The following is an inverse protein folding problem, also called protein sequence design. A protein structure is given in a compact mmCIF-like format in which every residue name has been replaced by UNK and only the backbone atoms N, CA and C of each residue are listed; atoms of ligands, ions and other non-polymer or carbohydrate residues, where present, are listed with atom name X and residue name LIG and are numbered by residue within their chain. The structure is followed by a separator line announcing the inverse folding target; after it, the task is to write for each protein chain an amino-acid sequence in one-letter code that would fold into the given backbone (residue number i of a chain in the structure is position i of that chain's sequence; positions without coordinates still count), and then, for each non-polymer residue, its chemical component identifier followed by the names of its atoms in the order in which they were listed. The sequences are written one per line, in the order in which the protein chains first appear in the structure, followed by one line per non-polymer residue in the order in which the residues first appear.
data_IF_689154163072
#
_entry.id   IF_689154163072
#
_cell.length_a   1.000
_cell.length_b   1.000
_cell.length_c   1.000
_cell.angle_alpha   90.00
_cell.angle_beta   90.00
_cell.angle_gamma   90.00
#
_symmetry.space_group_name_H-M   'P 1'
#
loop_
_entity.id
_entity.type
_entity.pdbx_description
1 polymer ?
#
# COMPACT_ATOMS: atom_id res chain seq x y z
N UNK A 1 6.48 0.82 12.17
CA UNK A 1 7.26 2.16 12.41
C UNK A 1 6.37 3.77 12.73
N UNK A 2 7.01 4.79 13.12
CA UNK A 2 6.25 5.56 13.69
C UNK A 2 7.13 6.82 13.14
N UNK A 3 6.69 8.29 12.96
CA UNK A 3 6.93 9.67 12.38
C UNK A 3 6.41 10.75 13.44
N UNK A 4 6.97 11.60 13.94
CA UNK A 4 6.98 13.05 14.48
C UNK A 4 7.77 13.81 13.82
N UNK A 5 7.05 14.78 13.97
CA UNK A 5 7.64 16.39 13.38
C UNK A 5 8.19 17.51 14.14
N UNK A 6 8.66 18.46 13.87
CA UNK A 6 9.10 19.11 14.30
C UNK A 6 9.94 20.25 12.76
N UNK A 7 9.75 22.01 13.58
CA UNK A 7 10.24 22.87 12.59
C UNK A 7 11.55 23.45 13.02
N UNK A 8 12.10 22.26 14.10
CA UNK A 8 13.62 22.59 14.24
C UNK A 8 14.06 21.01 14.46
N UNK A 9 15.61 21.18 14.33
CA UNK A 9 16.00 19.53 14.59
C UNK A 9 16.35 19.33 15.71
N UNK A 10 16.48 20.53 16.76
CA UNK A 10 16.43 20.13 17.87
C UNK A 10 14.96 19.64 18.37
N UNK A 11 13.96 20.16 17.84
CA UNK A 11 12.58 19.93 18.48
C UNK A 11 12.12 21.05 18.78
N UNK A 12 10.92 20.90 19.77
CA UNK A 12 9.98 19.31 20.27
C UNK A 12 9.71 18.89 18.70
N UNK A 13 10.02 17.43 19.15
CA UNK A 13 9.11 16.56 17.68
C UNK A 13 7.52 15.78 18.43
N UNK A 14 6.97 16.45 17.39
CA UNK A 14 5.24 15.55 17.89
C UNK A 14 4.44 15.12 16.86
N UNK A 15 3.22 14.43 17.20
CA UNK A 15 2.41 13.64 16.62
C UNK A 15 1.32 14.75 16.20
N UNK A 16 0.75 14.28 15.36
CA UNK A 16 -0.77 14.92 15.02
C UNK A 16 -1.89 15.41 16.16
N UNK A 17 -1.83 14.57 17.22
CA UNK A 17 -2.29 15.44 18.04
C UNK A 17 -1.52 16.55 19.29
N UNK A 18 0.08 17.01 18.89
CA UNK A 18 0.62 17.46 19.23
C UNK A 18 1.68 16.51 20.43
N UNK A 19 1.39 15.51 20.74
CA UNK A 19 1.60 14.79 21.77
C UNK A 19 3.49 14.57 21.55
N UNK A 20 4.57 14.71 22.38
CA UNK A 20 5.91 15.13 21.92
C UNK A 20 6.28 13.44 22.32
N UNK A 21 7.09 13.26 21.20
CA UNK A 21 8.35 12.25 20.67
C UNK A 21 8.54 12.00 22.40
N UNK A 22 8.61 12.78 23.56
CA UNK A 22 9.35 12.05 24.98
C UNK A 22 9.19 11.31 25.69
N UNK A 23 9.47 10.06 26.27
CA UNK A 23 9.39 9.15 27.35
C UNK A 23 9.32 9.53 28.45
N UNK A 24 8.56 8.83 29.57
CA UNK A 24 9.02 9.55 30.58
C UNK A 24 9.98 8.27 31.01
N UNK A 25 9.81 7.15 30.85
CA UNK A 25 10.12 5.88 30.85
C UNK A 25 11.14 5.19 29.94
N UNK A 26 11.52 4.62 29.39
CA UNK A 26 12.00 3.31 28.60
C UNK A 26 10.65 2.21 28.41
N UNK A 27 10.12 2.09 26.80
CA UNK A 27 9.13 2.16 26.42
C UNK A 27 9.69 0.59 25.48
N UNK A 28 9.42 -0.61 25.74
CA UNK A 28 9.19 -1.18 25.11
C UNK A 28 8.33 -1.52 24.42
N UNK A 29 8.43 -1.54 22.88
CA UNK A 29 7.10 -1.64 21.76
C UNK A 29 6.05 -2.87 21.27
N UNK A 30 5.82 -3.63 22.85
CA UNK A 30 5.21 -4.92 22.47
C UNK A 30 4.37 -5.05 23.81
N UNK A 31 3.34 -5.57 23.44
CA UNK A 31 2.60 -5.57 24.57
C UNK A 31 1.63 -4.71 25.18
N UNK A 32 1.55 -4.16 26.63
CA UNK A 32 1.02 -3.43 27.36
C UNK A 32 1.67 -1.77 27.07
N UNK A 33 2.90 -2.31 26.54
CA UNK A 33 3.80 -0.66 26.55
C UNK A 33 3.67 -0.15 25.17
N UNK A 34 3.25 -0.39 24.25
CA UNK A 34 2.59 0.12 23.12
C UNK A 34 1.47 0.99 23.43
N UNK A 35 0.89 1.50 24.93
CA UNK A 35 -0.52 1.50 25.11
C UNK A 35 -0.43 3.46 25.06
N UNK A 36 1.12 3.65 24.73
CA UNK A 36 1.27 5.07 25.01
C UNK A 36 0.78 6.35 23.90
N UNK A 37 0.57 5.42 22.53
CA UNK A 37 0.10 5.89 21.14
C UNK A 37 0.28 7.44 20.85
N UNK A 38 2.00 7.66 20.96
CA UNK A 38 2.43 8.38 19.92
C UNK A 38 2.96 8.47 19.08
N UNK A 39 3.15 9.15 18.08
CA UNK A 39 3.43 9.11 16.71
C UNK A 39 2.34 8.98 15.95
N UNK A 40 3.06 9.41 14.89
CA UNK A 40 1.62 8.63 13.58
C UNK A 40 2.76 7.36 12.88
N UNK A 41 1.91 6.63 12.82
CA UNK A 41 2.02 5.15 12.67
C UNK A 41 2.31 5.29 10.63
N UNK A 42 3.34 4.72 10.10
CA UNK A 42 3.21 4.69 9.05
C UNK A 42 2.85 3.37 8.06
N UNK A 43 3.50 1.84 8.90
CA UNK A 43 2.32 0.40 8.85
C UNK A 43 2.81 -0.10 10.42
N UNK A 44 2.16 -1.32 9.84
CA UNK A 44 2.17 -2.49 10.94
C UNK A 44 2.30 -3.72 10.25
N UNK A 45 2.27 -4.89 10.89
CA UNK A 45 2.21 -6.03 10.52
C UNK A 45 0.64 -6.30 9.95
N UNK A 46 0.90 -7.16 8.63
CA UNK A 46 -0.59 -7.69 8.14
C UNK A 46 -0.67 -9.08 7.62
N UNK A 47 -1.58 -9.13 7.21
CA UNK A 47 -1.62 -10.88 6.14
C UNK A 47 -1.35 -10.82 4.70
N UNK A 48 -1.98 -11.15 4.04
CA UNK A 48 -2.42 -11.17 3.14
C UNK A 48 -2.78 -9.97 2.34
N UNK A 49 -1.99 -9.15 1.57
CA UNK A 49 -2.26 -7.79 0.85
C UNK A 49 -1.66 -7.74 -0.86
N UNK A 50 -2.73 -7.82 -1.57
CA UNK A 50 -2.67 -7.37 -3.20
C UNK A 50 -2.23 -9.00 -3.66
N UNK A 51 -1.36 -9.13 -4.57
CA UNK A 51 -0.84 -10.57 -5.00
C UNK A 51 -0.04 -11.28 -3.95
N UNK A 52 0.31 -10.70 -2.72
CA UNK A 52 1.31 -11.10 -1.58
C UNK A 52 0.33 -12.32 -0.88
N UNK A 53 0.43 -13.10 -0.27
CA UNK A 53 -0.05 -14.07 0.27
C UNK A 53 0.44 -14.62 1.44
N UNK A 54 1.45 -14.61 2.15
CA UNK A 54 2.21 -14.13 3.07
C UNK A 54 2.63 -13.19 3.96
N UNK A 55 1.95 -13.04 5.12
CA UNK A 55 2.28 -11.58 5.82
C UNK A 55 3.05 -10.91 6.40
N UNK A 56 3.14 -10.19 6.31
CA UNK A 56 5.03 -9.33 6.86
C UNK A 56 4.54 -8.46 8.19
N UNK A 57 5.77 -8.75 9.14
CA UNK A 57 5.52 -8.43 10.23
C UNK A 57 7.13 -7.97 10.72
N UNK A 58 7.25 -7.28 12.34
CA UNK A 58 8.49 -6.83 12.68
C UNK A 58 8.92 -5.75 11.43
N UNK A 59 8.28 -5.11 11.15
CA UNK A 59 9.07 -3.61 9.88
C UNK A 59 9.77 -3.18 10.84
N UNK A 60 11.08 -2.91 10.65
CA UNK A 60 11.86 -1.90 11.50
C UNK A 60 12.90 -1.63 10.74
N UNK A 61 13.98 -1.49 11.47
CA UNK A 61 15.28 -1.17 11.24
C UNK A 61 15.73 -0.07 9.90
N UNK A 62 14.75 0.66 9.69
CA UNK A 62 14.51 1.69 9.16
C UNK A 62 15.89 2.81 8.68
N UNK A 63 16.00 2.94 7.29
CA UNK A 63 16.53 4.27 7.12
C UNK A 63 14.92 5.11 6.00
N UNK A 64 15.41 6.19 6.17
CA UNK A 64 15.09 6.71 4.97
C UNK A 64 15.60 7.74 3.85
N UNK A 65 15.64 7.37 2.75
CA UNK A 65 16.23 8.05 1.47
C UNK A 65 14.76 9.39 0.70
N UNK A 66 15.52 10.34 0.40
CA UNK A 66 15.18 11.27 -0.67
C UNK A 66 15.91 11.42 -1.84
N UNK A 67 15.43 11.22 -3.00
CA UNK A 67 16.09 11.31 -4.43
C UNK A 67 16.35 12.75 -4.99
N UNK A 68 16.59 13.10 -5.98
CA UNK A 68 17.54 14.37 -6.33
C UNK A 68 16.23 14.88 -6.75
N UNK A 69 15.18 14.02 -7.20
CA UNK A 69 13.87 14.99 -7.46
C UNK A 69 12.83 15.09 -6.42
N UNK A 70 13.04 14.91 -5.28
CA UNK A 70 12.64 14.71 -4.15
C UNK A 70 11.03 13.68 -4.11
N UNK A 71 11.76 12.50 -4.51
CA UNK A 71 10.81 11.41 -4.13
C UNK A 71 11.16 10.82 -2.50
N UNK A 72 10.20 10.21 -1.80
CA UNK A 72 10.77 10.33 -0.60
C UNK A 72 10.59 8.81 -0.65
N UNK A 73 11.33 7.95 0.50
CA UNK A 73 11.64 6.84 0.59
C UNK A 73 11.43 6.11 2.14
N UNK A 74 10.40 4.87 2.41
CA UNK A 74 11.34 4.10 3.48
C UNK A 74 11.84 2.73 2.79
N UNK A 75 13.01 2.94 4.08
CA UNK A 75 13.43 1.37 3.58
C UNK A 75 13.65 0.45 4.66
N UNK A 76 13.45 -0.56 4.87
CA UNK A 76 13.49 -1.52 6.00
C UNK A 76 13.44 -2.87 5.88
N UNK A 77 13.56 -3.52 7.19
CA UNK A 77 13.67 -4.76 6.84
C UNK A 77 12.50 -5.34 7.50
N UNK A 78 11.64 -6.74 6.90
CA UNK A 78 10.46 -7.35 7.47
C UNK A 78 10.98 -8.42 7.69
N UNK A 79 9.91 -9.36 8.39
CA UNK A 79 9.77 -10.70 9.01
C UNK A 79 8.73 -11.15 8.27
N UNK A 80 8.20 -12.62 7.15
CA UNK A 80 7.27 -13.06 7.04
C UNK A 80 6.83 -14.09 7.79
N UNK A 81 5.47 -14.27 7.50
CA UNK A 81 4.80 -15.09 8.54
C UNK A 81 4.51 -16.58 7.91
N UNK A 82 5.84 -17.38 7.36
CA UNK A 82 6.03 -18.92 6.46
C UNK A 82 7.04 -19.41 7.85
N UNK A 83 7.25 -19.23 9.05
CA UNK A 83 7.67 -20.17 10.07
C UNK A 83 8.94 -19.56 10.03
N UNK A 84 10.13 -18.81 8.82
CA UNK A 84 11.39 -18.70 8.97
C UNK A 84 11.52 -17.47 9.26
N UNK A 85 13.05 -17.46 9.89
CA UNK A 85 13.72 -16.07 10.70
C UNK A 85 13.98 -15.61 9.75
N UNK A 86 14.16 -15.33 8.43
CA UNK A 86 14.65 -14.93 7.32
C UNK A 86 14.14 -13.08 7.39
N UNK A 87 14.86 -12.65 7.54
CA UNK A 87 14.50 -11.16 6.94
C UNK A 87 14.82 -10.49 5.69
N UNK A 88 14.13 -9.81 4.89
CA UNK A 88 13.87 -9.06 3.53
C UNK A 88 13.67 -7.49 3.85
N UNK A 89 15.21 -6.74 2.98
CA UNK A 89 14.47 -5.40 2.77
C UNK A 89 12.98 -5.24 1.88
N UNK A 90 12.83 -4.20 2.45
CA UNK A 90 12.04 -3.54 1.64
C UNK A 90 11.90 -2.01 1.52
N UNK A 91 11.12 -1.43 0.75
CA UNK A 91 11.31 0.20 0.35
C UNK A 91 9.92 -0.20 -0.30
N UNK A 92 8.92 0.99 0.31
CA UNK A 92 7.95 1.83 0.00
C UNK A 92 7.93 3.37 0.11
N UNK A 93 7.11 3.68 -1.03
CA UNK A 93 7.56 5.43 -1.05
C UNK A 93 6.95 6.11 -0.11
N UNK A 94 7.11 7.18 -0.15
CA UNK A 94 6.72 8.12 0.97
C UNK A 94 5.73 9.20 0.74
N UNK A 95 4.81 9.91 1.11
CA UNK A 95 4.36 10.68 0.34
C UNK A 95 3.85 11.60 1.48
N UNK A 96 3.31 12.93 1.02
CA UNK A 96 2.65 14.15 2.22
C UNK A 96 1.98 14.28 1.70
N UNK A 97 0.55 13.81 2.82
CA UNK A 97 -0.71 14.03 3.15
C UNK A 97 -1.29 15.77 2.86
N UNK A 98 -2.10 16.80 2.87
CA UNK A 98 -2.34 17.93 3.15
C UNK A 98 -2.57 18.46 4.78
N UNK A 99 -2.05 17.80 5.57
CA UNK A 99 -1.88 18.10 6.96
C UNK A 99 -0.20 18.18 7.06
N UNK A 100 0.32 17.49 6.06
CA UNK A 100 2.28 17.80 6.00
C UNK A 100 2.68 16.44 6.81
N UNK A 101 1.80 14.89 6.79
CA UNK A 101 2.14 14.25 7.31
C UNK A 101 2.30 13.03 6.33
N UNK A 102 3.75 12.22 6.98
CA UNK A 102 3.95 11.73 5.91
C UNK A 102 2.93 10.14 5.68
N UNK A 103 2.77 9.32 4.77
CA UNK A 103 1.81 7.95 4.15
C UNK A 103 2.36 7.25 3.37
N UNK A 104 2.93 5.92 3.87
CA UNK A 104 3.12 5.18 2.78
C UNK A 104 2.89 4.78 1.81
N UNK A 105 3.35 4.63 0.72
CA UNK A 105 2.36 3.58 -0.47
C UNK A 105 2.02 2.22 0.18
N UNK A 106 1.17 1.75 -0.63
CA UNK A 106 0.13 0.40 0.07
C UNK A 106 1.29 -0.37 -0.45
N UNK A 107 1.61 -0.65 -1.15
CA UNK A 107 2.71 -1.53 -2.06
C UNK A 107 3.87 -1.28 -1.86
N UNK A 108 4.88 -2.41 -2.30
CA UNK A 108 6.25 -2.18 -2.19
C UNK A 108 6.79 -1.42 -3.53
N UNK A 109 7.92 -0.71 -3.33
CA UNK A 109 8.57 -0.04 -4.48
C UNK A 109 8.71 -0.98 -5.31
N UNK A 110 8.43 -0.48 -7.32
CA UNK A 110 8.51 -1.74 -8.12
C UNK A 110 9.20 -0.12 -9.15
N UNK A 111 9.15 0.53 -9.05
CA UNK A 111 9.31 1.71 -9.91
C UNK A 111 8.07 3.45 -9.92
N UNK A 112 8.55 4.49 -10.27
CA UNK A 112 7.84 5.16 -10.08
C UNK A 112 6.44 5.44 -10.89
N UNK A 113 5.57 5.29 -10.27
CA UNK A 113 4.35 5.19 -11.17
C UNK A 113 2.96 6.76 -10.56
N UNK A 114 3.42 7.47 -9.65
CA UNK A 114 3.33 8.93 -9.22
C UNK A 114 4.38 9.64 -8.44
N UNK A 115 5.12 10.45 -8.60
CA UNK A 115 6.23 10.84 -7.71
C UNK A 115 5.59 11.46 -6.69
N UNK A 116 6.64 12.17 -5.33
CA UNK A 116 5.93 12.18 -4.16
C UNK A 116 5.22 13.90 -4.52
N UNK A 117 6.17 14.85 -5.15
CA UNK A 117 5.30 16.02 -5.74
C UNK A 117 3.91 15.63 -6.20
N UNK A 118 3.96 15.01 -6.86
CA UNK A 118 2.71 14.84 -7.90
C UNK A 118 1.25 15.13 -7.52
N UNK A 119 1.46 14.39 -5.75
CA UNK A 119 0.12 14.42 -5.22
C UNK A 119 -0.20 15.92 -4.74
N UNK A 120 0.53 16.49 -4.38
CA UNK A 120 0.51 18.09 -4.30
C UNK A 120 0.19 19.13 -5.52
N UNK A 121 0.43 18.96 -6.49
CA UNK A 121 0.35 19.72 -7.98
C UNK A 121 -0.37 19.17 -9.23
N UNK A 122 -0.80 17.84 -8.77
CA UNK A 122 -1.80 17.01 -10.16
C UNK A 122 -2.69 16.79 -9.54
N UNK A 123 -3.93 16.64 -9.97
CA UNK A 123 -4.67 15.13 -9.76
C UNK A 123 -4.57 13.90 -10.75
N UNK A 124 -4.27 12.98 -9.54
CA UNK A 124 -4.11 11.89 -10.32
C UNK A 124 -5.20 11.03 -10.57
N UNK A 125 -6.01 11.31 -10.46
CA UNK A 125 -7.58 10.83 -10.22
C UNK A 125 -8.63 11.71 -10.26
N UNK A 126 -9.89 11.29 -10.89
CA UNK A 126 -10.85 12.18 -10.92
C UNK A 126 -11.73 11.55 -10.24
N UNK A 127 -12.75 12.15 -9.59
CA UNK A 127 -13.56 11.48 -8.71
C UNK A 127 -14.46 10.26 -9.42
N UNK A 128 -15.03 10.20 -10.80
CA UNK A 128 -15.40 8.93 -11.03
C UNK A 128 -14.49 7.64 -11.17
N UNK A 129 -13.15 8.18 -11.36
CA UNK A 129 -12.02 6.97 -11.45
C UNK A 129 -12.11 6.57 -10.32
N UNK A 130 -12.16 6.90 -9.28
CA UNK A 130 -12.13 6.70 -7.44
C UNK A 130 -13.27 5.69 -7.32
N UNK A 131 -14.40 6.13 -7.61
CA UNK A 131 -15.25 5.62 -7.98
C UNK A 131 -15.01 3.61 -7.61
N UNK A 132 -15.79 2.48 -6.60
CA UNK A 132 -15.62 1.35 -7.20
C UNK A 132 -15.31 0.40 -5.71
N UNK A 133 -15.09 -0.88 -5.62
CA UNK A 133 -14.84 -1.76 -4.80
C UNK A 133 -13.08 -1.78 -4.08
N UNK A 134 -13.03 -1.90 -3.43
CA UNK A 134 -11.79 -1.70 -2.86
C UNK A 134 -11.70 -2.48 -1.47
N UNK A 135 -9.84 -3.24 -1.94
CA UNK A 135 -9.42 -3.78 -0.54
C UNK A 135 -9.25 -2.42 0.66
N UNK A 136 -9.11 -2.66 1.59
CA UNK A 136 -9.01 -1.99 2.92
C UNK A 136 -8.34 -2.38 3.65
N UNK A 137 -7.18 -2.10 4.17
CA UNK A 137 -6.04 -2.67 5.67
C UNK A 137 -6.13 -1.53 5.86
N UNK A 138 -6.31 -1.31 7.85
CA UNK A 138 -6.45 -0.48 8.60
C UNK A 138 -5.08 -1.45 9.26
N UNK A 139 -4.00 -0.50 9.64
CA UNK A 139 -3.28 -0.99 10.91
C UNK A 139 -3.09 0.12 12.14
N UNK A 140 -4.15 -0.97 13.39
CA UNK A 140 -4.29 -0.45 14.28
C UNK A 140 -3.61 0.09 15.07
N UNK A 141 -3.23 1.07 15.45
CA UNK A 141 -2.45 1.82 16.50
C UNK A 141 -1.50 0.78 17.14
N UNK A 142 -2.20 0.01 18.19
CA UNK A 142 -1.92 -0.96 18.97
C UNK A 142 -2.27 -2.58 18.13
N UNK A 143 -1.75 -3.17 18.03
CA UNK A 143 -1.13 -4.60 17.50
C UNK A 143 -1.58 -5.67 18.77
N UNK A 144 -2.27 -6.31 18.91
CA UNK A 144 -2.98 -6.97 19.89
C UNK A 144 -1.84 -8.42 20.33
N UNK A 145 -0.15 -7.90 19.97
CA UNK A 145 0.47 -9.30 20.31
C UNK A 145 0.82 -9.09 21.49
N UNK A 146 0.12 -9.94 22.20
CA UNK A 146 0.62 -10.85 23.64
C UNK A 146 2.14 -11.32 23.35
N UNK A 147 2.79 -10.34 24.23
CA UNK A 147 4.37 -11.14 24.23
C UNK A 147 4.51 -11.59 25.57
N UNK A 148 4.25 -13.20 25.35
CA UNK A 148 4.60 -14.45 26.30
C UNK A 148 5.80 -14.74 25.85
N UNK A 149 6.37 -15.25 26.80
CA UNK A 149 7.30 -16.42 26.78
C UNK A 149 7.61 -17.39 26.01
N UNK A 150 6.55 -17.81 25.57
CA UNK A 150 5.75 -18.92 24.29
C UNK A 150 6.22 -18.01 23.00
N UNK A 151 6.92 -17.03 22.60
CA UNK A 151 6.89 -16.36 21.35
C UNK A 151 6.22 -16.69 20.05
N UNK A 152 6.30 -18.12 19.56
CA UNK A 152 5.54 -18.64 18.54
C UNK A 152 4.26 -18.59 18.98
N UNK A 153 3.42 -18.99 19.76
CA UNK A 153 2.10 -19.03 19.66
C UNK A 153 1.47 -17.04 19.41
N UNK A 154 2.40 -16.31 20.08
CA UNK A 154 1.65 -15.15 20.87
C UNK A 154 1.62 -14.29 18.83
N UNK A 155 2.01 -14.85 17.56
CA UNK A 155 2.45 -14.54 16.40
C UNK A 155 1.32 -15.34 15.19
N UNK A 156 0.14 -15.48 15.95
CA UNK A 156 -0.95 -16.06 14.99
C UNK A 156 -1.60 -15.52 14.35
N UNK A 157 -1.55 -16.19 13.53
CA UNK A 157 -2.58 -15.68 12.30
C UNK A 157 -3.58 -14.92 12.23
N UNK A 158 -4.26 -15.40 13.13
CA UNK A 158 -5.48 -14.74 14.03
C UNK A 158 -4.91 -13.37 14.19
N UNK A 159 -3.88 -12.51 14.49
CA UNK A 159 -4.23 -11.35 15.10
C UNK A 159 -3.23 -10.09 14.23
N UNK A 160 -3.19 -10.90 13.06
CA UNK A 160 -2.89 -10.08 11.61
C UNK A 160 -3.86 -9.44 11.33
N UNK A 161 -3.33 -8.14 10.65
CA UNK A 161 -4.52 -7.10 10.14
C UNK A 161 -5.12 -8.11 8.77
N UNK A 162 -6.44 -8.22 8.55
CA UNK A 162 -6.93 -8.75 7.13
C UNK A 162 -7.61 -7.43 6.54
N UNK A 163 -7.27 -8.03 5.32
CA UNK A 163 -8.18 -6.66 4.28
C UNK A 163 -9.75 -6.90 4.33
N UNK A 164 -10.41 -5.63 4.36
CA UNK A 164 -11.51 -5.89 4.59
C UNK A 164 -12.25 -5.06 3.20
N UNK A 165 -13.42 -5.33 2.42
CA UNK A 165 -14.00 -5.00 1.45
C UNK A 165 -14.76 -3.44 1.48
N UNK A 166 -14.93 -2.28 0.73
CA UNK A 166 -15.60 -1.30 0.84
C UNK A 166 -15.64 -0.79 -0.85
N UNK A 167 -16.73 0.10 -0.62
CA UNK A 167 -17.35 0.47 -1.98
C UNK A 167 -16.85 2.32 -2.05
N UNK A 168 -16.39 2.61 -2.58
CA UNK A 168 -16.92 4.27 -2.88
C UNK A 168 -17.58 4.16 -3.52
N UNK A 169 -18.44 5.19 -3.08
CA UNK A 169 -20.22 5.29 -4.06
C UNK A 169 -20.29 6.79 -5.01
N UNK A 170 -20.24 7.09 -5.96
CA UNK A 170 -20.39 8.01 -7.17
C UNK A 170 -21.05 9.33 -5.36
N UNK A 171 -21.76 8.97 -4.79
CA UNK A 171 -22.56 10.33 -3.96
C UNK A 171 -21.84 10.34 -2.92
N UNK A 172 -20.34 10.08 -2.81
CA UNK A 172 -19.52 10.40 -1.96
C UNK A 172 -19.97 9.23 -0.49
N UNK A 173 -20.58 8.23 -0.54
CA UNK A 173 -20.46 7.26 0.83
C UNK A 173 -19.58 6.29 0.15
N UNK A 174 -19.23 5.61 1.70
CA UNK A 174 -18.42 4.27 1.39
C UNK A 174 -19.83 3.00 2.02
N UNK A 175 -19.44 2.33 1.61
CA UNK A 175 -20.44 0.94 1.71
C UNK A 175 -19.64 -0.59 1.81
N UNK A 176 -19.81 -1.50 2.58
CA UNK A 176 -19.08 -2.70 2.71
C UNK A 176 -19.34 -3.18 4.34
N UNK A 177 -17.88 -4.00 4.31
CA UNK A 177 -17.29 -4.03 5.50
C UNK A 177 -17.27 -2.91 6.36
N UNK A 178 -17.09 -1.58 6.10
CA UNK A 178 -16.80 -0.34 6.43
C UNK A 178 -17.38 0.99 6.22
N UNK A 179 -18.75 1.17 6.82
CA UNK A 179 -19.43 2.39 6.01
C UNK A 179 -18.22 4.12 6.50
N UNK A 180 -19.09 5.01 5.31
CA UNK A 180 -18.34 6.69 5.87
C UNK A 180 -18.96 7.18 4.70
N UNK A 181 -17.37 8.30 4.47
CA UNK A 181 -17.82 9.21 3.67
C UNK A 181 -16.58 9.48 2.98
N UNK A 182 -16.39 9.50 1.43
CA UNK A 182 -14.88 10.24 1.11
C UNK A 182 -15.21 11.37 0.17
N UNK A 183 -13.92 12.29 -0.10
CA UNK A 183 -14.49 13.36 -0.77
C UNK A 183 -12.38 13.67 -1.05
N UNK A 184 -12.52 14.23 -2.41
CA UNK A 184 -11.06 14.60 -2.85
C UNK A 184 -11.25 15.78 -2.31
N UNK A 185 -10.15 16.49 -1.91
CA UNK A 185 -10.25 18.11 -1.37
C UNK A 185 -9.08 18.37 -2.14
N UNK A 186 -8.80 19.96 -1.52
CA UNK A 186 -7.83 20.70 -2.64
C UNK A 186 -7.69 20.54 -4.25
N UNK A 187 -8.63 21.10 -4.73
CA UNK A 187 -8.31 21.50 -6.08
C UNK A 187 -6.92 21.00 -6.63
N UNK A 188 -6.68 20.86 -8.32
CA UNK A 188 -5.59 20.70 -8.44
C UNK A 188 -4.80 19.92 -7.74
N UNK A 189 -4.99 18.54 -6.83
CA UNK A 189 -4.34 18.08 -6.19
C UNK A 189 -4.81 16.50 -6.17
N UNK A 190 -4.29 15.99 -5.08
CA UNK A 190 -4.62 13.92 -5.16
C UNK A 190 -5.07 14.16 -3.84
N UNK A 191 -5.02 15.26 -3.13
CA UNK A 191 -5.41 14.89 -1.40
C UNK A 191 -7.03 14.31 -1.72
N UNK A 192 -7.07 13.41 -0.43
CA UNK A 192 -8.26 12.88 -0.16
C UNK A 192 -8.72 12.76 1.68
N UNK A 193 -10.05 12.98 1.61
CA UNK A 193 -10.00 12.47 3.53
C UNK A 193 -11.23 11.28 2.81
N UNK A 194 -11.14 10.64 4.14
CA UNK A 194 -11.71 9.59 4.52
C UNK A 194 -12.70 9.47 5.73
N UNK A 195 -13.91 9.06 5.89
CA UNK A 195 -14.61 8.52 7.13
C UNK A 195 -14.84 6.97 7.17
N UNK A 196 -14.06 6.17 7.71
CA UNK A 196 -14.12 4.90 8.32
C UNK A 196 -14.88 4.59 9.49
N UNK A 197 -15.91 3.73 9.61
CA UNK A 197 -16.57 3.57 10.82
C UNK A 197 -16.41 4.99 12.60
N UNK A 198 -16.70 6.03 11.31
CA UNK A 198 -16.76 7.53 12.37
C UNK A 198 -14.64 7.52 12.99
N UNK A 199 -13.75 7.02 11.83
CA UNK A 199 -12.39 8.12 12.04
C UNK A 199 -12.25 8.40 10.75
N UNK A 200 -11.64 9.59 11.02
CA UNK A 200 -11.28 10.53 9.93
C UNK A 200 -9.89 10.30 9.33
N UNK A 201 -9.50 10.09 8.19
CA UNK A 201 -8.31 10.14 7.82
C UNK A 201 -8.02 11.18 6.48
N UNK A 202 -6.69 11.85 6.52
CA UNK A 202 -6.24 12.69 5.76
C UNK A 202 -5.25 11.56 4.68
N UNK A 203 -5.34 11.96 3.62
CA UNK A 203 -4.39 11.11 2.89
C UNK A 203 -4.76 11.69 1.27
N UNK A 204 -4.19 10.38 0.67
CA UNK A 204 -3.15 11.07 -0.94
C UNK A 204 -4.26 9.65 -1.98
N UNK A 205 -4.32 10.02 -3.06
CA UNK A 205 -4.34 9.01 -4.13
C UNK A 205 -3.64 8.73 -5.13
N UNK A 206 -3.07 7.91 -5.44
CA UNK A 206 -1.81 7.29 -6.14
C UNK A 206 -2.10 6.50 -6.97
N UNK A 207 -1.54 6.55 -8.61
CA UNK A 207 -0.77 5.40 -9.17
C UNK A 207 0.24 4.31 -8.63
N UNK A 208 0.07 3.00 -8.34
CA UNK A 208 0.64 1.86 -8.21
C UNK A 208 1.09 0.66 -8.84
N UNK A 209 2.11 -0.13 -8.91
CA UNK A 209 1.73 -1.25 -9.22
C UNK A 209 1.56 -2.05 -8.10
N UNK A 210 0.50 -3.35 -8.31
CA UNK A 210 0.13 -3.93 -6.67
C UNK A 210 0.80 -4.26 -5.87
N UNK A 211 2.22 -5.05 -7.33
CA UNK A 211 2.80 -6.12 -6.18
C UNK A 211 4.26 -6.50 -7.46
N UNK A 212 5.44 -6.73 -6.51
CA UNK A 212 6.59 -7.07 -7.70
C UNK A 212 6.29 -8.02 -8.87
N UNK A 213 5.70 -8.90 -8.19
CA UNK A 213 5.53 -10.35 -9.17
C UNK A 213 4.56 -9.92 -10.43
N UNK A 214 3.19 -9.10 -9.95
CA UNK A 214 2.52 -8.86 -10.50
C UNK A 214 2.37 -7.31 -10.76
N UNK A 215 3.08 -7.22 -12.48
CA UNK A 215 2.79 -6.00 -12.99
C UNK A 215 1.28 -5.27 -13.74
N UNK A 216 0.32 -4.92 -12.22
CA UNK A 216 -1.10 -5.31 -12.61
C UNK A 216 -1.36 -3.59 -11.93
N UNK A 217 -1.55 -2.60 -12.49
CA UNK A 217 -1.70 -0.72 -11.86
C UNK A 217 -2.77 -0.94 -11.29
N UNK A 218 -2.59 0.12 -9.94
CA UNK A 218 -3.97 -0.47 -9.44
C UNK A 218 -4.24 1.52 -8.53
N UNK A 219 -5.21 1.61 -8.63
CA UNK A 219 -5.74 2.94 -7.95
C UNK A 219 -5.23 2.86 -6.35
N UNK A 220 -4.47 3.33 -5.88
CA UNK A 220 -4.27 3.29 -4.18
C UNK A 220 -4.96 4.70 -3.53
N UNK A 221 -5.19 4.42 -2.07
CA UNK A 221 -5.22 5.46 -1.63
C UNK A 221 -4.41 5.22 0.02
N UNK A 222 -3.60 5.83 0.24
CA UNK A 222 -2.78 6.07 1.55
C UNK A 222 -3.16 6.78 2.35
N UNK A 223 -3.48 6.73 3.43
CA UNK A 223 -4.23 8.10 4.57
C UNK A 223 -4.02 7.78 6.18
N UNK A 224 -4.14 8.78 6.86
CA UNK A 224 -3.39 8.30 8.29
C UNK A 224 -4.60 9.47 9.07
N UNK A 225 -4.57 8.55 9.93
CA UNK A 225 -5.47 9.25 11.18
C UNK A 225 -5.25 10.29 12.08
N UNK A 226 -5.84 11.64 12.58
CA UNK A 226 -5.00 12.37 13.36
C UNK A 226 -4.50 11.56 14.59
N UNK A 227 -5.01 11.03 14.96
CA UNK A 227 -4.69 9.85 16.16
C UNK A 227 -3.45 8.76 15.69
N UNK A 228 -2.93 9.10 14.84
CA UNK A 228 -1.80 8.13 13.74
C UNK A 228 -1.85 6.60 13.70
N UNK A 229 -3.01 6.28 13.16
CA UNK A 229 -3.75 5.17 12.65
C UNK A 229 -3.70 5.16 10.96
N UNK A 230 -2.82 4.42 10.39
CA UNK A 230 -2.75 4.61 8.96
C UNK A 230 -3.98 3.46 8.14
N UNK A 231 -4.34 4.03 6.81
CA UNK A 231 -5.19 3.49 5.86
C UNK A 231 -5.03 2.90 4.95
N UNK A 232 -4.52 1.89 4.14
CA UNK A 232 -4.50 1.65 2.99
C UNK A 232 -5.64 0.96 1.82
N UNK A 233 -6.25 1.67 1.14
CA UNK A 233 -6.69 1.10 -0.30
C UNK A 233 -6.30 0.69 -1.40
N UNK A 234 -6.67 -0.21 -1.80
CA UNK A 234 -6.71 -0.29 -3.28
C UNK A 234 -7.62 -0.64 -4.20
N UNK A 235 -7.68 -0.79 -5.66
CA UNK A 235 -8.72 -1.62 -6.39
C UNK A 235 -7.72 -1.46 -7.35
N UNK A 236 -7.74 -2.72 -8.25
CA UNK A 236 -6.96 -2.57 -9.49
C UNK A 236 -7.66 -1.65 -10.86
N UNK A 237 -6.40 -0.97 -11.04
CA UNK A 237 -7.07 -0.14 -12.16
C UNK A 237 -7.91 -1.37 -13.61
N UNK A 238 -8.90 -0.78 -13.26
CA UNK A 238 -9.25 -1.58 -15.60
C UNK A 238 -9.10 -0.73 -16.27
N UNK A 239 -8.03 -1.73 -17.02
CA UNK A 239 -7.40 -1.00 -18.41
C UNK A 239 -9.02 -1.24 -19.04
N UNK A 240 -9.68 0.02 -19.95
CA UNK A 240 -10.30 0.40 -20.85
C UNK A 240 -9.71 -0.22 -22.16
N UNK A 241 -8.59 -1.13 -22.18
CA UNK A 241 -8.13 -1.79 -23.51
C UNK A 241 -7.61 -3.22 -23.10
N UNK A 242 -7.83 -3.85 -24.02
CA UNK A 242 -7.49 -5.79 -24.47
C UNK A 242 -6.74 -6.09 -22.70
N UNK A 243 -7.54 -6.77 -21.80
CA UNK A 243 -6.68 -7.56 -20.54
C UNK A 243 -5.26 -7.99 -21.10
N UNK A 244 -4.64 -7.64 -20.86
CA UNK A 244 -3.56 -8.52 -21.51
C UNK A 244 -3.62 -10.00 -20.58
N UNK A 245 -4.03 -11.02 -21.07
CA UNK A 245 -4.22 -12.41 -21.26
C UNK A 245 -3.14 -12.76 -20.22
N UNK A 246 -3.43 -12.95 -18.54
CA UNK A 246 -2.17 -13.60 -17.93
C UNK A 246 -1.66 -15.12 -18.55
N UNK A 247 -0.87 -15.14 -19.75
CA UNK A 247 -0.52 -16.59 -19.92
C UNK A 247 0.46 -17.17 -18.49
N UNK A 248 -0.26 -17.88 -18.30
CA UNK A 248 0.27 -18.88 -16.91
C UNK A 248 1.45 -19.20 -17.72
N UNK A 249 2.40 -18.87 -17.34
CA UNK A 249 4.04 -19.29 -18.02
C UNK A 249 4.22 -20.62 -17.49
N UNK A 250 3.32 -21.92 -16.84
CA UNK A 250 2.83 -23.13 -16.95
C UNK A 250 2.45 -23.90 -17.49
N UNK A 251 1.95 -23.53 -18.83
CA UNK A 251 1.19 -24.20 -19.83
C UNK A 251 1.80 -23.70 -21.49
N UNK A 252 2.91 -24.45 -21.71
CA UNK A 252 3.12 -24.13 -23.32
C UNK A 252 2.10 -25.35 -23.68
N UNK A 253 1.35 -24.82 -24.45
CA UNK A 253 0.59 -25.13 -24.69
C UNK A 253 0.71 -26.17 -26.84
N UNK A 254 2.25 -25.47 -26.67
CA UNK A 254 2.67 -25.80 -28.07
C UNK A 254 1.91 -24.64 -29.16
N UNK A 255 1.02 -24.36 -28.94
CA UNK A 255 0.37 -23.57 -30.05
C UNK A 255 0.48 -22.21 -30.47
N UNK A 256 0.49 -21.74 -31.69
CA UNK A 256 1.41 -20.69 -32.42
C UNK A 256 -0.28 -20.09 -33.12
N UNK A 257 0.05 -18.48 -32.48
CA UNK A 257 -1.19 -17.59 -32.27
C UNK A 257 -0.79 -16.39 -33.81
N UNK A 258 -1.71 -16.39 -34.62
CA UNK A 258 -1.70 -14.70 -35.32
C UNK A 258 -1.46 -13.71 -34.20
N UNK A 259 -1.73 -13.01 -34.37
CA UNK A 259 -1.60 -11.25 -33.98
C UNK A 259 -3.59 -10.97 -33.84
N UNK A 260 -4.51 -11.93 -34.35
CA UNK A 260 -5.67 -11.45 -33.97
C UNK A 260 -6.35 -12.65 -32.94
N UNK A 261 -5.09 -13.64 -32.63
CA UNK A 261 -5.32 -14.71 -31.78
C UNK A 261 -6.20 -15.82 -32.03
N UNK A 262 -6.22 -16.07 -33.35
CA UNK A 262 -6.13 -17.43 -33.98
C UNK A 262 -4.97 -17.95 -33.94
N UNK A 263 -5.12 -20.05 -33.73
CA UNK A 263 -3.90 -20.54 -33.56
C UNK A 263 -4.24 -20.83 -35.05
N UNK A 264 -2.51 -21.07 -35.50
CA UNK A 264 -2.15 -21.33 -36.79
C UNK A 264 -0.74 -22.09 -36.59
N UNK A 265 -1.47 -23.20 -38.30
CA UNK A 265 0.06 -24.44 -37.66
C UNK A 265 1.34 -23.47 -38.19
N UNK A 266 2.42 -24.42 -38.26
CA UNK A 266 3.57 -24.07 -38.40
C UNK A 266 4.34 -23.49 -39.87
N UNK A 267 3.34 -23.34 -40.89
CA UNK A 267 3.49 -22.95 -42.12
C UNK A 267 2.76 -21.27 -42.07
N UNK A 268 2.48 -20.94 -41.40
CA UNK A 268 1.69 -19.53 -41.40
C UNK A 268 2.92 -18.61 -41.59
N UNK A 269 3.21 -17.77 -42.38
CA UNK A 269 3.53 -16.60 -42.59
C UNK A 269 3.62 -15.67 -42.21
N UNK A 270 4.46 -14.60 -41.50
CA UNK A 270 4.51 -13.58 -40.50
C UNK A 270 4.39 -13.59 -39.10
N UNK A 271 4.17 -12.59 -38.13
CA UNK A 271 4.30 -12.39 -37.24
C UNK A 271 3.38 -13.22 -35.91
N UNK A 272 3.82 -14.35 -35.66
CA UNK A 272 3.18 -14.66 -34.67
C UNK A 272 3.43 -14.47 -33.26
N UNK A 273 2.51 -15.20 -32.35
CA UNK A 273 3.01 -15.62 -31.18
C UNK A 273 3.35 -16.98 -30.34
N UNK A 274 4.66 -17.21 -29.78
CA UNK A 274 4.98 -18.32 -29.76
C UNK A 274 5.28 -18.80 -28.13
N UNK A 275 4.83 -19.00 -27.40
CA UNK A 275 5.29 -19.04 -25.46
C UNK A 275 5.28 -17.63 -25.49
N UNK A 276 4.09 -16.84 -25.74
CA UNK A 276 3.89 -15.55 -25.33
C UNK A 276 4.92 -14.36 -25.73
N UNK A 277 5.91 -15.15 -26.77
CA UNK A 277 6.97 -14.14 -27.16
C UNK A 277 6.53 -14.11 -28.98
N UNK A 278 6.43 -12.79 -29.53
CA UNK A 278 6.61 -12.27 -30.99
C UNK A 278 7.47 -12.83 -31.64
N UNK A 279 7.17 -13.43 -32.59
CA UNK A 279 8.60 -14.39 -33.51
C UNK A 279 7.85 -13.79 -35.20
N UNK A 280 8.85 -13.18 -36.00
CA UNK A 280 8.19 -13.46 -37.41
C UNK A 280 9.11 -14.68 -37.97
N UNK A 281 8.31 -15.31 -38.47
CA UNK A 281 8.23 -15.94 -39.75
C UNK A 281 8.06 -15.69 -41.15
N UNK A 282 9.23 -16.13 -42.12
CA UNK A 282 9.58 -15.97 -43.38
C UNK A 282 9.27 -17.22 -44.16
#
# INVERSE_FOLDING_TARGET
MRVFRSDSPEGPFTDGKGTPAVYSSYQLNYGNNSATNRGMKLMGAYGSWGAMTTGERAQGHNSAYVDDNGNAFVVYHTKFDNGTYGHQVRVHQLFVNSEGWLVAAPFRFTGLQTTTTQVATQRIYTADKLVGTYKVLIHPYKQNCAYNDNVSASYSKANEQKPHTVTLNADGTISGDMTGKWALTQEGTSYITLSLNGREYNGVTIRQNMDYYADVPAVCITAVSQTGVPAWLYKEETSTGIQSVRVDHNTTDGKIYNLLGQVVDSHYQGVVIVNGKKVLRR
#
